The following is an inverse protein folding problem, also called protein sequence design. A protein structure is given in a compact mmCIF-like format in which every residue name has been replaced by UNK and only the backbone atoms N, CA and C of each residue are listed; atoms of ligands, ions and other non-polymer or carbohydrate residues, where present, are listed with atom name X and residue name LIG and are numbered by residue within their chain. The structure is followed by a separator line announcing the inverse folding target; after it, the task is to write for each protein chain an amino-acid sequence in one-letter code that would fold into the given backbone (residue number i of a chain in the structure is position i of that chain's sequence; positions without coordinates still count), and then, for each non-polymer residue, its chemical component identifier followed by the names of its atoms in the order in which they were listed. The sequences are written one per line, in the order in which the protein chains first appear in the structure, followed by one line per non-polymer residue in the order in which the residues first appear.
data_IF_771862866471
#
_entry.id   IF_771862866471
#
_cell.length_a   1.000
_cell.length_b   1.000
_cell.length_c   1.000
_cell.angle_alpha   90.00
_cell.angle_beta   90.00
_cell.angle_gamma   90.00
#
_symmetry.space_group_name_H-M   'P 1'
#
loop_
_entity.id
_entity.type
_entity.pdbx_description
1 polymer ?
#
# COMPACT_ATOMS: atom_id res chain seq x y z
N UNK A 1 0.16 -18.82 -10.09
CA UNK A 1 1.21 -17.87 -9.50
C UNK A 1 0.81 -16.71 -10.27
N UNK A 2 0.31 -15.91 -9.66
CA UNK A 2 -0.16 -14.64 -10.02
C UNK A 2 0.74 -13.58 -10.59
N UNK A 3 0.69 -13.28 -11.63
CA UNK A 3 1.58 -12.64 -12.14
C UNK A 3 1.62 -11.07 -12.15
N UNK A 4 0.50 -10.29 -11.44
CA UNK A 4 0.19 -8.75 -11.20
C UNK A 4 -0.46 -8.93 -10.08
N UNK A 5 0.18 -8.08 -9.00
CA UNK A 5 -0.82 -7.01 -7.79
C UNK A 5 -1.66 -6.12 -7.82
N UNK A 6 -2.31 -5.85 -7.76
CA UNK A 6 -3.22 -3.96 -7.69
C UNK A 6 -3.76 -4.07 -6.45
N UNK A 7 -3.29 -2.45 -6.11
CA UNK A 7 -4.05 -1.72 -5.16
C UNK A 7 -4.66 -0.59 -5.33
N UNK A 8 -5.75 -0.88 -4.68
CA UNK A 8 -6.79 0.09 -5.04
C UNK A 8 -6.59 1.22 -2.96
N UNK A 9 -6.78 2.48 -3.89
CA UNK A 9 -6.84 3.68 -2.44
C UNK A 9 -8.08 4.09 -3.25
N UNK A 10 -9.12 3.93 -1.91
CA UNK A 10 -10.90 4.65 -1.89
C UNK A 10 -10.82 5.40 -0.98
N UNK A 11 -11.80 6.02 -0.74
CA UNK A 11 -12.47 6.46 0.48
C UNK A 11 -13.11 5.50 1.18
N UNK A 12 -13.03 5.64 2.86
CA UNK A 12 -13.93 5.20 3.82
C UNK A 12 -15.05 4.26 3.43
N UNK A 13 -15.89 5.02 2.84
CA UNK A 13 -17.62 4.74 2.82
C UNK A 13 -17.62 3.31 1.60
N UNK A 14 -16.15 2.97 0.45
CA UNK A 14 -16.36 2.10 -0.33
C UNK A 14 -16.45 0.61 0.00
N UNK A 15 -17.03 0.52 -0.33
CA UNK A 15 -17.75 -1.51 -0.31
C UNK A 15 -16.49 -2.34 -0.80
N UNK A 16 -15.90 -2.71 0.20
CA UNK A 16 -14.33 -3.21 0.32
C UNK A 16 -14.51 -4.62 -0.57
N UNK A 17 -15.58 -5.35 -0.16
CA UNK A 17 -16.04 -6.61 -0.44
C UNK A 17 -16.06 -6.83 -1.91
N UNK A 18 -16.96 -5.97 -3.15
CA UNK A 18 -16.89 -5.46 -4.22
C UNK A 18 -15.67 -5.49 -5.15
N UNK A 19 -14.74 -4.92 -4.54
CA UNK A 19 -13.17 -4.50 -4.84
C UNK A 19 -12.44 -5.77 -4.62
N UNK A 20 -12.29 -6.29 -3.83
CA UNK A 20 -11.64 -7.85 -3.38
C UNK A 20 -12.46 -8.88 -4.07
N UNK A 21 -13.85 -8.77 -4.78
CA UNK A 21 -14.32 -9.96 -5.27
C UNK A 21 -13.86 -9.96 -6.94
N UNK A 22 -12.77 -9.09 -7.01
CA UNK A 22 -12.50 -9.24 -8.38
C UNK A 22 -10.54 -10.18 -8.20
N UNK A 23 -10.72 -10.21 -7.36
CA UNK A 23 -9.73 -11.06 -7.22
C UNK A 23 -9.65 -12.58 -7.93
N UNK A 24 -8.51 -12.89 -8.78
CA UNK A 24 -8.59 -14.19 -9.32
C UNK A 24 -7.22 -14.76 -8.86
N UNK A 25 -6.93 -15.90 -9.45
CA UNK A 25 -5.49 -16.69 -9.60
C UNK A 25 -4.37 -16.03 -10.29
N UNK A 26 -4.67 -15.21 -10.90
CA UNK A 26 -3.92 -14.25 -11.81
C UNK A 26 -3.82 -12.95 -11.64
N UNK A 27 -4.24 -12.37 -10.44
CA UNK A 27 -4.43 -10.97 -10.40
C UNK A 27 -5.08 -11.26 -8.68
N UNK A 28 -3.96 -10.80 -8.04
CA UNK A 28 -4.48 -10.15 -6.73
C UNK A 28 -4.75 -8.79 -6.20
N UNK A 29 -5.89 -8.51 -5.58
CA UNK A 29 -6.69 -7.26 -5.54
C UNK A 29 -6.15 -6.80 -3.56
N UNK A 30 -5.47 -5.98 -3.62
CA UNK A 30 -5.61 -5.52 -2.01
C UNK A 30 -6.09 -4.08 -1.90
N UNK A 31 -6.90 -3.52 -0.73
CA UNK A 31 -7.03 -2.30 -0.50
C UNK A 31 -5.85 -1.68 0.44
N UNK A 32 -5.32 -0.56 0.22
CA UNK A 32 -4.43 0.21 0.64
C UNK A 32 -4.06 0.58 1.99
N UNK A 33 -5.56 1.09 2.74
CA UNK A 33 -5.31 0.99 3.85
C UNK A 33 -5.49 -0.27 4.76
N UNK A 34 -5.50 -1.50 4.42
CA UNK A 34 -5.66 -2.79 5.54
C UNK A 34 -3.92 -3.13 4.94
N UNK A 35 -3.48 -2.45 4.11
CA UNK A 35 -1.67 -3.33 3.75
C UNK A 35 -1.21 -2.46 5.10
N UNK A 36 0.10 -2.96 6.08
CA UNK A 36 1.20 -2.63 6.62
C UNK A 36 2.16 -1.54 6.11
N UNK A 37 2.11 -0.81 6.83
CA UNK A 37 2.98 0.65 6.50
C UNK A 37 3.64 0.57 5.76
N UNK A 38 4.77 -0.57 5.69
CA UNK A 38 5.57 -0.73 4.53
C UNK A 38 5.58 -1.59 3.63
N UNK A 39 4.34 -2.16 3.26
CA UNK A 39 3.49 -2.82 1.96
C UNK A 39 2.97 -0.76 1.02
N UNK A 40 2.75 -0.47 2.46
CA UNK A 40 1.65 1.13 1.43
C UNK A 40 2.86 1.87 1.00
N UNK A 41 4.60 1.84 1.47
CA UNK A 41 5.73 2.20 1.25
C UNK A 41 5.88 1.61 -0.38
N UNK A 42 6.04 0.71 -0.14
CA UNK A 42 6.21 0.17 -1.53
C UNK A 42 5.42 0.20 -2.61
N UNK A 43 3.88 0.35 -2.16
CA UNK A 43 3.32 0.75 -3.53
C UNK A 43 3.43 2.08 -4.22
N UNK A 44 3.61 2.62 -3.03
CA UNK A 44 3.71 4.14 -2.87
C UNK A 44 5.42 4.83 -4.58
N UNK A 45 6.16 3.82 -3.61
CA UNK A 45 7.78 4.09 -4.17
C UNK A 45 7.92 3.15 -5.54
N UNK A 46 7.37 1.69 -5.91
CA UNK A 46 7.27 0.67 -7.02
C UNK A 46 6.14 0.39 -7.57
N UNK A 47 4.93 1.20 -7.05
CA UNK A 47 3.69 0.67 -7.91
C UNK A 47 3.79 2.12 -9.23
N UNK A 48 2.94 1.44 -10.20
CA UNK A 48 2.56 2.14 -11.40
C UNK A 48 1.04 2.70 -10.92
N UNK A 49 0.95 3.88 -11.24
CA UNK A 49 -0.13 4.22 -11.76
C UNK A 49 -1.13 3.89 -12.70
N UNK A 50 -2.70 2.57 -12.17
CA UNK A 50 -3.20 2.86 -13.70
C UNK A 50 -4.71 3.52 -14.06
N UNK A 51 -4.99 4.56 -12.47
CA UNK A 51 -5.86 5.15 -12.45
C UNK A 51 -6.05 6.34 -11.61
N UNK A 52 -5.94 7.40 -11.50
CA UNK A 52 -6.14 8.27 -10.46
C UNK A 52 -7.08 9.50 -10.47
N UNK A 53 -8.04 9.37 -10.07
CA UNK A 53 -9.01 10.31 -9.84
C UNK A 53 -9.07 11.72 -9.34
N UNK A 54 -8.34 11.70 -8.36
CA UNK A 54 -8.02 12.88 -7.76
C UNK A 54 -6.51 12.97 -7.55
N UNK A 55 -5.95 13.74 -8.10
CA UNK A 55 -4.20 14.17 -7.92
C UNK A 55 -3.95 14.21 -6.84
N UNK A 56 -4.58 15.41 -6.34
CA UNK A 56 -3.86 15.97 -4.88
C UNK A 56 -4.37 15.45 -4.00
N UNK A 57 -5.43 14.15 -3.92
CA UNK A 57 -5.72 13.26 -2.67
C UNK A 57 -4.56 12.25 -2.82
N UNK A 58 -4.31 11.68 -3.89
CA UNK A 58 -2.93 10.85 -4.20
C UNK A 58 -1.57 11.52 -3.69
N UNK A 59 -1.39 12.49 -4.19
CA UNK A 59 -0.01 13.28 -3.69
C UNK A 59 -0.31 13.60 -2.22
N UNK A 60 -1.38 13.67 -1.51
CA UNK A 60 -1.32 13.33 0.04
C UNK A 60 -1.14 12.52 0.63
N UNK A 61 -2.01 11.86 -0.13
CA UNK A 61 -1.77 10.50 0.80
C UNK A 61 -0.33 9.54 0.55
N UNK A 62 0.53 10.28 -0.60
CA UNK A 62 1.68 9.86 -1.02
C UNK A 62 2.30 10.40 -0.03
N UNK A 63 2.80 11.56 0.50
CA UNK A 63 3.19 12.21 0.91
C UNK A 63 3.26 12.00 3.00
N UNK A 64 2.02 11.90 3.20
CA UNK A 64 2.01 10.79 4.51
C UNK A 64 2.63 9.79 4.51
N UNK A 65 2.58 8.87 3.71
CA UNK A 65 2.56 7.52 3.79
C UNK A 65 3.97 7.74 3.58
N UNK A 66 5.33 8.74 3.01
CA UNK A 66 6.48 8.23 2.77
C UNK A 66 7.05 8.92 4.20
N UNK A 67 6.29 9.98 4.67
CA UNK A 67 6.64 10.67 6.10
C UNK A 67 6.50 9.54 7.14
N UNK A 68 5.41 8.82 7.29
CA UNK A 68 5.04 7.68 7.92
C UNK A 68 5.91 6.69 8.34
N UNK A 69 6.15 6.52 6.66
CA UNK A 69 7.26 5.32 7.22
C UNK A 69 8.64 5.62 7.27
N UNK A 70 9.15 6.98 7.04
CA UNK A 70 10.29 7.40 7.55
C UNK A 70 10.48 7.74 8.77
N UNK A 71 9.60 7.96 9.66
CA UNK A 71 9.41 7.93 11.15
C UNK A 71 9.64 6.72 11.79
N UNK A 72 8.86 5.43 11.55
CA UNK A 72 9.40 3.91 11.84
C UNK A 72 10.01 3.68 11.13
N UNK A 73 10.67 3.74 10.08
CA UNK A 73 11.88 3.25 9.53
C UNK A 73 13.17 2.99 10.90
N UNK A 74 13.83 3.72 11.61
CA UNK A 74 14.57 3.58 12.37
C UNK A 74 13.89 2.38 13.32
N UNK A 75 13.00 2.35 14.10
CA UNK A 75 12.20 1.65 14.99
C UNK A 75 12.58 -0.13 14.41
N UNK A 76 12.48 0.29 13.21
CA UNK A 76 12.34 -1.41 12.12
C UNK A 76 13.56 -1.87 12.33
N UNK A 77 14.52 -0.87 11.70
CA UNK A 77 16.19 -1.09 11.69
C UNK A 77 16.48 -1.98 12.92
N UNK A 78 16.31 -0.78 14.48
CA UNK A 78 16.52 -1.03 15.44
C UNK A 78 15.91 -2.81 15.98
N UNK A 79 15.13 -2.89 15.50
CA UNK A 79 14.40 -4.53 15.99
C UNK A 79 14.93 -5.81 15.08
N UNK A 80 15.17 -5.38 13.59
CA UNK A 80 15.80 -6.24 13.06
C UNK A 80 17.28 -6.51 13.53
N UNK A 81 17.92 -5.47 13.98
CA UNK A 81 19.86 -5.69 14.20
C UNK A 81 19.55 -6.54 15.44
N UNK A 82 18.74 -6.64 16.47
CA UNK A 82 18.86 -6.94 17.90
C UNK A 82 17.99 -8.69 16.97
N UNK A 83 17.36 -8.36 16.62
CA UNK A 83 16.97 -10.55 16.18
C UNK A 83 18.01 -10.78 15.58
N UNK A 84 18.72 -10.53 14.71
CA UNK A 84 19.40 -11.40 13.43
C UNK A 84 21.18 -11.37 13.91
N UNK A 85 21.09 -10.65 15.50
CA UNK A 85 22.46 -10.69 15.93
C UNK A 85 22.69 -11.85 16.78
#
# INVERSE_FOLDING_TARGET
YSDTDICVITDRGARKESILSNSSDKIDTSIFWDLPLYIRYKVIKEGKPLYVKNKLKMHRITVNTVLSYLDFKPLLERHFSRFLS
#
